data_IF_980822984517
#
_entry.id   IF_980822984517
#
_cell.length_a   1.000
_cell.length_b   1.000
_cell.length_c   1.000
_cell.angle_alpha   90.00
_cell.angle_beta   90.00
_cell.angle_gamma   90.00
#
_symmetry.space_group_name_H-M   'P 1'
#
loop_
_entity.id
_entity.type
_entity.pdbx_description
1 polymer ?
#
# COMPACT_ATOMS: atom_id res chain seq x y z
N UNK A 1 -1.95 19.08 -10.89
CA UNK A 1 -2.31 17.76 -10.67
C UNK A 1 -1.03 17.44 -10.05
N UNK A 2 0.06 17.49 -10.18
CA UNK A 2 1.04 16.61 -8.99
C UNK A 2 1.23 17.17 -7.81
N UNK A 3 0.61 18.63 -8.25
CA UNK A 3 0.75 19.79 -6.68
C UNK A 3 -0.32 19.06 -5.90
N UNK A 4 -1.64 18.46 -6.43
CA UNK A 4 -2.74 18.17 -5.81
C UNK A 4 -2.15 16.53 -5.09
N UNK A 5 -1.57 15.63 -5.87
CA UNK A 5 -1.20 14.82 -5.12
C UNK A 5 0.03 14.86 -4.07
N UNK A 6 0.68 15.61 -4.07
CA UNK A 6 1.61 16.38 -3.30
C UNK A 6 0.77 16.75 -1.99
N UNK A 7 -0.44 17.24 -2.22
CA UNK A 7 -1.16 17.79 -1.31
C UNK A 7 -1.97 16.82 -0.60
N UNK A 8 -2.37 15.48 -1.13
CA UNK A 8 -3.15 14.87 -0.56
C UNK A 8 -2.26 14.19 -0.29
N UNK A 9 -0.72 13.49 -0.23
CA UNK A 9 0.40 12.99 0.18
C UNK A 9 0.16 13.37 1.59
N UNK A 10 0.52 14.93 1.98
CA UNK A 10 0.88 15.81 3.04
C UNK A 10 -0.32 15.26 3.67
N UNK A 11 -1.62 15.38 3.43
CA UNK A 11 -2.71 14.99 4.02
C UNK A 11 -2.66 14.02 4.72
N UNK A 12 -2.40 13.20 3.52
CA UNK A 12 -2.37 11.79 4.40
C UNK A 12 -1.36 11.41 5.49
N UNK A 13 0.07 11.82 5.56
CA UNK A 13 0.92 12.00 6.43
C UNK A 13 0.12 12.75 7.41
N UNK A 14 -0.29 13.62 7.89
CA UNK A 14 -0.94 14.76 8.90
C UNK A 14 -1.83 13.43 9.55
N UNK A 15 -2.43 13.27 8.83
CA UNK A 15 -3.62 12.06 9.67
C UNK A 15 -3.03 11.26 10.00
N UNK A 16 -2.25 10.55 9.38
CA UNK A 16 -1.10 9.21 9.41
C UNK A 16 -0.53 9.70 11.16
N UNK A 17 0.35 10.55 11.10
CA UNK A 17 0.81 11.33 12.61
C UNK A 17 -0.31 11.72 13.93
N UNK A 18 -1.15 12.37 13.57
CA UNK A 18 -2.41 12.50 14.44
C UNK A 18 -3.35 11.38 15.05
N UNK A 19 -3.13 10.13 13.80
CA UNK A 19 -4.05 8.88 14.47
C UNK A 19 -3.07 7.98 15.02
N UNK A 20 -1.54 8.29 14.85
CA UNK A 20 -0.33 7.71 15.43
C UNK A 20 -0.25 8.16 17.08
N UNK A 21 -0.84 9.21 17.34
CA UNK A 21 -0.74 9.65 18.62
C UNK A 21 -2.15 9.22 19.72
N UNK A 22 -3.09 8.26 18.79
CA UNK A 22 -4.46 7.95 19.06
C UNK A 22 -4.18 6.81 20.15
N UNK A 23 -4.48 6.02 20.92
CA UNK A 23 -3.74 4.86 21.49
C UNK A 23 -4.28 3.63 20.88
N UNK A 24 -4.84 3.34 20.15
CA UNK A 24 -5.87 2.47 19.75
C UNK A 24 -6.33 2.45 18.46
N UNK A 25 -5.89 2.40 17.22
CA UNK A 25 -6.33 1.84 15.86
C UNK A 25 -5.16 1.61 15.31
N UNK A 26 -4.86 0.06 15.39
CA UNK A 26 -3.81 -0.21 14.41
C UNK A 26 -3.89 -0.44 12.83
N UNK A 27 -5.75 -0.71 12.43
CA UNK A 27 -6.41 -0.53 11.35
C UNK A 27 -6.20 0.42 9.98
N UNK A 28 -6.49 1.51 10.92
CA UNK A 28 -6.55 3.10 10.01
C UNK A 28 -5.30 3.54 9.92
N UNK A 29 -4.02 3.25 10.95
CA UNK A 29 -2.75 3.20 10.23
C UNK A 29 -1.91 2.49 8.91
N UNK A 30 -2.55 1.25 9.19
CA UNK A 30 -2.25 0.36 7.73
C UNK A 30 -3.08 1.29 6.72
N UNK A 31 -3.68 1.55 6.89
CA UNK A 31 -5.01 2.09 5.55
C UNK A 31 -4.87 3.27 5.24
N UNK A 32 -3.95 4.05 6.15
CA UNK A 32 -3.37 5.19 5.43
C UNK A 32 -1.77 5.09 4.65
N UNK A 33 -1.09 3.93 5.52
CA UNK A 33 0.29 3.77 4.62
C UNK A 33 0.26 3.03 3.13
N UNK A 34 -1.60 2.16 3.09
CA UNK A 34 -1.67 2.12 1.70
C UNK A 34 -1.77 3.09 1.02
N UNK A 35 -2.70 4.08 1.48
CA UNK A 35 -2.99 5.32 0.83
C UNK A 35 -1.80 5.96 0.03
N UNK A 36 -0.53 5.82 0.87
CA UNK A 36 0.85 6.07 0.92
C UNK A 36 1.40 5.78 -0.15
N UNK A 37 1.36 4.70 -0.22
CA UNK A 37 1.59 4.06 -1.08
C UNK A 37 1.55 3.95 -2.66
N UNK A 38 0.48 4.03 -2.79
CA UNK A 38 -0.72 3.95 -3.96
C UNK A 38 -0.51 5.57 -4.43
N UNK A 39 -0.12 6.87 -3.64
CA UNK A 39 0.16 8.28 -4.10
C UNK A 39 1.58 7.88 -4.46
N UNK A 40 2.70 7.17 -4.05
CA UNK A 40 4.28 7.18 -5.10
C UNK A 40 3.87 6.55 -5.71
N UNK A 41 3.27 5.29 -6.17
CA UNK A 41 3.01 4.82 -7.31
C UNK A 41 2.57 5.35 -8.72
N UNK A 42 1.77 6.18 -8.28
CA UNK A 42 1.11 7.17 -9.32
C UNK A 42 2.00 8.60 -9.71
N UNK A 43 2.58 8.60 -8.57
CA UNK A 43 4.10 9.32 -9.15
C UNK A 43 4.82 8.87 -9.73
N UNK A 44 5.57 7.70 -9.52
CA UNK A 44 6.21 7.02 -10.21
C UNK A 44 5.78 6.63 -11.94
N UNK A 45 4.15 6.43 -12.01
CA UNK A 45 4.16 5.84 -13.34
C UNK A 45 3.89 7.49 -14.08
N UNK A 46 4.03 8.71 -13.36
CA UNK A 46 3.76 10.09 -14.21
C UNK A 46 4.86 10.59 -14.20
N UNK A 47 6.34 9.79 -13.95
CA UNK A 47 7.09 10.53 -13.76
C UNK A 47 8.07 9.58 -15.06
N UNK A 48 8.06 8.29 -14.97
CA UNK A 48 8.10 7.62 -16.14
C UNK A 48 7.08 7.88 -17.98
N UNK A 49 5.96 8.60 -17.41
CA UNK A 49 5.38 9.12 -18.73
C UNK A 49 6.34 10.26 -18.53
N UNK A 50 6.50 11.10 -18.00
CA UNK A 50 7.60 12.65 -18.52
C UNK A 50 8.86 12.38 -18.71
N UNK A 51 9.32 10.87 -18.34
CA UNK A 51 10.91 10.53 -18.94
C UNK A 51 10.61 9.81 -20.33
N UNK A 52 9.69 8.87 -20.55
CA UNK A 52 9.16 8.57 -22.02
C UNK A 52 9.10 9.81 -22.88
N UNK A 53 8.11 10.90 -22.79
CA UNK A 53 7.68 11.99 -23.08
C UNK A 53 9.00 13.44 -23.52
N UNK A 54 10.36 12.84 -22.54
CA UNK A 54 11.53 13.64 -22.81
C UNK A 54 12.65 12.79 -23.98
N UNK A 55 12.36 11.58 -23.93
CA UNK A 55 13.18 10.31 -24.99
C UNK A 55 12.78 10.67 -26.11
N UNK A 56 11.42 10.40 -26.25
CA UNK A 56 10.47 10.74 -27.62
C UNK A 56 10.88 12.57 -28.56
N UNK A 57 10.54 13.66 -27.71
CA UNK A 57 10.68 14.70 -28.15
C UNK A 57 12.53 14.73 -28.47
N UNK A 58 13.57 14.00 -28.01
CA UNK A 58 15.00 14.32 -28.22
C UNK A 58 14.86 13.31 -29.78
N UNK A 59 14.23 11.80 -29.48
CA UNK A 59 14.73 11.55 -30.68
C UNK A 59 13.98 12.23 -32.09
N UNK A 60 12.31 13.13 -31.41
CA UNK A 60 12.22 14.21 -32.83
C UNK A 60 13.22 14.96 -32.98
N UNK A 61 13.73 15.73 -32.22
CA UNK A 61 14.64 16.97 -32.54
C UNK A 61 15.84 16.17 -32.74
N UNK A 62 15.98 15.24 -33.18
CA UNK A 62 17.37 14.47 -33.55
C UNK A 62 17.37 14.18 -35.01
N UNK A 63 15.91 13.74 -35.58
CA UNK A 63 15.26 13.77 -36.81
C UNK A 63 15.24 14.87 -37.78
N UNK A 64 14.92 15.80 -36.78
CA UNK A 64 14.98 17.38 -37.24
C UNK A 64 16.20 17.99 -37.78
N UNK A 65 16.88 17.09 -36.97
CA UNK A 65 18.17 17.71 -37.21
C UNK A 65 18.80 17.04 -38.35
N UNK A 66 18.78 15.42 -38.61
CA UNK A 66 19.05 14.79 -40.08
C UNK A 66 18.75 15.33 -41.14
N UNK A 67 16.98 15.83 -41.04
CA UNK A 67 16.15 16.23 -42.01
C UNK A 67 17.26 17.87 -42.74
N UNK A 68 17.48 18.63 -41.78
CA UNK A 68 18.28 20.01 -41.90
C UNK A 68 19.66 19.50 -42.58
N UNK A 69 20.17 18.52 -41.96
CA UNK A 69 21.88 18.51 -42.36
C UNK A 69 21.66 17.44 -44.07
N UNK A 70 20.37 16.98 -44.76
CA UNK A 70 19.86 16.74 -45.97
C UNK A 70 19.73 17.76 -46.69
N UNK A 71 18.72 18.67 -45.91
CA UNK A 71 18.42 19.92 -47.01
C UNK A 71 19.95 20.81 -47.39
N UNK A 72 20.94 21.35 -46.67
CA UNK A 72 22.15 21.55 -46.46
C UNK A 72 22.95 20.98 -47.46
N UNK A 73 23.14 20.37 -47.61
CA UNK A 73 23.68 19.19 -48.65
C UNK A 73 22.95 19.17 -49.98
N UNK A 74 21.62 19.40 -50.02
CA UNK A 74 20.86 19.67 -51.70
C UNK A 74 21.11 20.57 -51.47
N UNK A 75 21.14 21.74 -50.72
CA UNK A 75 21.27 23.36 -51.16
C UNK A 75 22.25 23.40 -52.08
N UNK A 76 23.99 22.68 -51.15
CA UNK A 76 25.32 22.77 -51.88
C UNK A 76 25.65 22.16 -53.05
N UNK A 77 24.30 21.26 -53.17
CA UNK A 77 24.79 20.41 -54.79
C UNK A 77 24.00 21.28 -55.70
N UNK A 78 22.91 21.86 -55.46
CA UNK A 78 22.30 22.57 -56.44
C UNK A 78 23.09 23.94 -56.72
N UNK A 79 23.90 24.46 -55.72
CA UNK A 79 24.99 25.84 -55.84
C UNK A 79 25.81 25.10 -56.89
N UNK A 80 26.59 24.18 -56.79
CA UNK A 80 27.63 23.51 -57.40
C UNK A 80 27.38 23.74 -59.15
N UNK A 81 25.75 22.91 -59.10
CA UNK A 81 25.74 23.12 -60.77
C UNK A 81 24.90 24.64 -61.35
N UNK A 82 24.64 25.68 -60.04
CA UNK A 82 23.91 26.61 -60.42
C UNK A 82 22.59 26.60 -60.66
N UNK A 83 21.27 25.39 -59.87
CA UNK A 83 20.56 25.39 -59.70
C UNK A 83 19.93 26.17 -58.51
N UNK A 84 19.48 27.87 -58.75
CA UNK A 84 19.64 28.82 -58.01
C UNK A 84 18.00 28.38 -57.32
N UNK A 85 17.25 27.82 -57.93
CA UNK A 85 15.76 27.73 -57.08
C UNK A 85 15.70 26.17 -56.16
N UNK A 86 16.21 25.25 -56.94
CA UNK A 86 16.26 23.73 -55.87
C UNK A 86 17.60 24.45 -54.29
N UNK A 87 18.49 25.42 -54.86
CA UNK A 87 19.42 25.88 -53.45
C UNK A 87 18.26 26.80 -52.63
N UNK A 88 17.45 27.73 -53.25
CA UNK A 88 16.92 28.21 -52.33
C UNK A 88 15.36 27.47 -51.80
N UNK A 89 15.11 26.26 -52.52
CA UNK A 89 13.68 25.29 -51.62
C UNK A 89 14.55 24.51 -50.82
N UNK A 90 15.21 24.56 -50.92
CA UNK A 90 16.38 23.58 -50.26
C UNK A 90 16.65 24.19 -48.27
N UNK A 91 17.17 25.41 -48.58
CA UNK A 91 17.16 25.88 -47.89
C UNK A 91 15.94 27.00 -46.94
N UNK A 92 15.13 26.91 -47.42
CA UNK A 92 13.74 27.64 -47.11
C UNK A 92 13.49 26.32 -46.01
N UNK A 93 12.85 25.01 -46.71
CA UNK A 93 12.83 23.71 -45.79
C UNK A 93 13.56 23.49 -44.96
N UNK A 94 15.46 23.77 -45.14
CA UNK A 94 15.94 23.57 -43.94
C UNK A 94 15.88 24.42 -42.91
N UNK A 95 15.28 25.88 -43.00
CA UNK A 95 14.82 26.63 -41.82
C UNK A 95 13.73 26.29 -41.14
N UNK A 96 12.83 25.67 -42.06
CA UNK A 96 11.61 25.20 -41.39
C UNK A 96 11.91 24.15 -40.12
N UNK A 97 12.77 23.13 -40.82
CA UNK A 97 13.39 21.89 -39.96
C UNK A 97 14.00 22.74 -38.70
N UNK A 98 14.75 24.04 -39.12
CA UNK A 98 15.92 24.42 -38.12
C UNK A 98 15.07 25.09 -36.71
N UNK A 99 13.69 25.71 -37.47
CA UNK A 99 12.57 25.95 -36.02
C UNK A 99 12.02 25.41 -35.61
N UNK A 100 11.31 24.02 -36.33
CA UNK A 100 11.27 22.96 -35.29
C UNK A 100 12.22 22.32 -34.42
N UNK A 101 13.40 22.36 -35.30
CA UNK A 101 14.45 21.78 -33.86
C UNK A 101 14.45 22.41 -32.51
N UNK A 102 14.64 23.73 -32.83
CA UNK A 102 14.74 24.78 -31.84
C UNK A 102 13.47 24.72 -30.61
N UNK A 103 12.70 24.25 -31.14
CA UNK A 103 11.35 24.29 -30.68
C UNK A 103 11.09 22.66 -29.50
N UNK A 104 11.67 22.29 -30.11
CA UNK A 104 11.71 20.42 -29.40
C UNK A 104 13.09 20.52 -28.53
N UNK A 105 14.18 21.53 -29.08
CA UNK A 105 14.98 21.12 -27.93
C UNK A 105 14.81 22.16 -26.60
N UNK A 106 14.15 23.10 -26.79
CA UNK A 106 13.45 24.20 -25.69
C UNK A 106 12.56 23.12 -24.67
N UNK A 107 11.93 22.09 -25.46
CA UNK A 107 10.54 21.59 -24.97
C UNK A 107 11.44 20.16 -24.20
N UNK A 108 12.42 19.77 -24.60
CA UNK A 108 13.10 18.56 -24.29
C UNK A 108 13.90 19.54 -23.18
N UNK A 109 14.51 20.75 -22.79
CA UNK A 109 15.19 20.90 -22.03
C UNK A 109 14.24 21.30 -20.76
N UNK A 110 13.25 21.71 -21.22
CA UNK A 110 11.30 22.18 -20.20
C UNK A 110 11.68 20.75 -19.33
N UNK A 111 11.21 19.20 -20.33
CA UNK A 111 10.69 18.16 -19.78
C UNK A 111 12.04 17.63 -18.96
N UNK A 112 13.44 17.79 -19.25
CA UNK A 112 14.68 17.46 -18.06
C UNK A 112 14.27 18.05 -16.94
N UNK A 113 14.51 19.49 -16.81
CA UNK A 113 13.83 19.89 -15.64
C UNK A 113 13.02 19.41 -14.75
N UNK A 114 12.04 19.19 -15.17
CA UNK A 114 10.53 18.71 -14.72
C UNK A 114 11.19 17.49 -14.48
N UNK A 115 11.48 16.20 -14.73
CA UNK A 115 12.13 15.22 -14.84
C UNK A 115 12.94 14.97 -13.01
N UNK A 116 14.02 15.94 -13.20
CA UNK A 116 14.70 16.39 -12.29
C UNK A 116 14.01 16.71 -10.94
N UNK A 117 13.10 17.67 -10.80
CA UNK A 117 12.11 17.86 -9.66
C UNK A 117 11.61 16.83 -9.30
N UNK A 118 10.48 16.27 -10.44
CA UNK A 118 9.46 15.02 -9.83
C UNK A 118 10.22 13.55 -9.25
N UNK A 119 11.91 13.78 -9.57
CA UNK A 119 12.50 12.71 -9.07
C UNK A 119 13.04 13.09 -7.50
N UNK A 120 13.42 14.07 -7.29
CA UNK A 120 14.00 14.55 -5.40
C UNK A 120 11.99 14.32 -5.08
N UNK A 121 11.01 14.66 -6.03
CA UNK A 121 9.77 14.70 -4.84
C UNK A 121 9.17 13.23 -4.71
N UNK A 122 9.28 12.24 -5.72
CA UNK A 122 9.06 10.85 -5.24
C UNK A 122 10.33 9.63 -4.30
N UNK A 123 11.59 10.75 -4.36
CA UNK A 123 12.46 10.52 -3.71
C UNK A 123 12.17 11.14 -2.08
N UNK A 124 11.43 12.01 -1.63
CA UNK A 124 11.05 12.66 -0.79
C UNK A 124 9.44 11.44 -0.32
N UNK A 125 8.38 11.55 -0.87
CA UNK A 125 7.58 10.56 -0.50
C UNK A 125 7.98 9.55 -0.33
N UNK A 126 9.13 8.51 -0.68
CA UNK A 126 9.45 7.10 -0.34
C UNK A 126 10.20 6.99 0.90
N UNK A 127 11.41 8.13 0.66
CA UNK A 127 11.65 8.16 2.46
C UNK A 127 10.73 8.60 3.37
N UNK A 128 9.26 9.44 3.35
CA UNK A 128 8.15 9.46 4.64
C UNK A 128 7.66 8.03 4.32
N UNK A 129 7.44 7.31 3.10
CA UNK A 129 6.59 6.39 3.42
C UNK A 129 7.50 5.12 4.11
N UNK A 130 8.81 4.98 4.13
CA UNK A 130 9.75 4.15 4.91
C UNK A 130 9.82 4.48 6.16
N UNK A 131 9.66 6.20 6.78
CA UNK A 131 10.01 6.40 7.65
C UNK A 131 8.55 6.31 8.80
N UNK A 132 6.90 6.60 7.67
CA UNK A 132 6.24 6.24 8.47
C UNK A 132 6.19 4.45 8.79
N UNK A 133 6.17 3.56 7.90
CA UNK A 133 6.02 2.39 8.23
C UNK A 133 7.19 1.77 9.71
N UNK A 134 8.40 2.46 9.71
CA UNK A 134 9.36 1.95 11.13
C UNK A 134 8.67 2.72 12.37
N UNK A 135 8.30 3.86 12.07
CA UNK A 135 6.99 4.09 13.09
C UNK A 135 6.19 3.18 13.30
N UNK A 136 5.35 2.67 12.64
CA UNK A 136 4.36 1.74 12.93
C UNK A 136 4.75 0.44 13.61
N UNK A 137 5.93 -0.16 12.88
CA UNK A 137 6.85 -1.98 13.32
C UNK A 137 7.08 -0.79 14.94
N UNK A 138 7.67 0.20 14.73
CA UNK A 138 7.93 0.42 16.47
C UNK A 138 6.56 0.53 17.55
N UNK A 139 5.99 1.49 17.26
CA UNK A 139 4.68 0.92 18.58
C UNK A 139 3.75 -0.37 17.96
N UNK A 140 3.67 -1.49 16.88
CA UNK A 140 3.57 -2.24 16.92
C UNK A 140 3.92 -3.51 17.90
N UNK A 141 5.31 -3.21 18.12
CA UNK A 141 6.34 -3.94 19.41
C UNK A 141 6.17 -3.50 20.55
N UNK A 142 5.39 -1.98 20.97
CA UNK A 142 5.41 -1.42 21.72
C UNK A 142 3.98 -1.71 22.56
N UNK A 143 2.91 -2.20 21.74
CA UNK A 143 1.78 -2.64 21.95
C UNK A 143 1.77 -4.12 22.22
N UNK A 144 2.31 -4.82 21.14
CA UNK A 144 2.47 -6.39 21.64
C UNK A 144 3.08 -6.90 23.30
N UNK A 145 4.12 -5.34 23.42
CA UNK A 145 4.95 -5.69 24.92
C UNK A 145 3.67 -5.40 26.12
N UNK A 146 3.35 -4.98 25.62
CA UNK A 146 2.54 -4.22 26.61
C UNK A 146 1.61 -5.10 27.23
N UNK A 147 0.36 -5.39 26.00
CA UNK A 147 -0.56 -6.34 25.77
C UNK A 147 -0.42 -8.04 26.52
N UNK A 148 1.37 -8.22 26.34
CA UNK A 148 2.07 -9.57 26.45
C UNK A 148 1.86 -9.24 28.66
N UNK A 149 2.43 -8.02 28.59
CA UNK A 149 3.07 -7.81 30.02
C UNK A 149 1.18 -7.31 30.89
N UNK A 150 0.02 -6.94 30.56
CA UNK A 150 -1.19 -7.12 30.53
C UNK A 150 -1.79 -8.37 30.89
N UNK A 151 -1.62 -9.48 30.06
CA UNK A 151 -2.36 -10.61 29.78
C UNK A 151 -1.52 -11.32 30.93
N UNK A 152 -0.13 -11.27 31.20
CA UNK A 152 0.11 -12.00 32.44
C UNK A 152 0.00 -11.65 33.91
N UNK A 153 -0.06 -10.39 34.27
CA UNK A 153 -0.76 -9.81 34.88
C UNK A 153 -1.78 -10.00 35.41
N UNK A 154 -3.01 -10.42 34.52
CA UNK A 154 -4.37 -10.79 34.64
C UNK A 154 -4.36 -12.40 34.85
N UNK A 155 -3.58 -13.00 34.58
CA UNK A 155 -3.01 -14.29 34.50
C UNK A 155 -2.71 -14.20 36.58
N UNK A 156 -1.72 -13.19 36.63
CA UNK A 156 -1.52 -13.34 37.83
C UNK A 156 -2.49 -13.03 38.79
N UNK A 157 -3.05 -12.16 38.18
CA UNK A 157 -4.38 -11.95 39.56
C UNK A 157 -6.00 -13.09 40.00
N UNK A 158 -6.32 -13.56 38.31
CA UNK A 158 -6.61 -14.88 37.71
C UNK A 158 -5.92 -16.05 39.42
N UNK A 159 -4.62 -16.08 39.01
CA UNK A 159 -4.13 -17.36 40.07
C UNK A 159 -4.06 -16.65 41.68
N UNK A 160 -3.69 -15.30 42.11
CA UNK A 160 -4.33 -15.05 43.05
C UNK A 160 -5.92 -14.93 43.84
N UNK A 161 -6.85 -14.77 42.61
CA UNK A 161 -8.39 -15.34 43.00
C UNK A 161 -8.58 -16.28 43.39
N UNK A 162 -7.86 -17.22 42.65
CA UNK A 162 -8.08 -19.07 42.72
C UNK A 162 -7.42 -19.45 43.83
N UNK A 163 -6.58 -18.78 44.59
CA UNK A 163 -5.70 -19.21 46.04
C UNK A 163 -6.27 -18.86 47.00
N UNK A 164 -7.30 -17.85 46.92
CA UNK A 164 -8.30 -17.10 48.13
C UNK A 164 -9.34 -17.95 47.87
N UNK A 165 -10.13 -18.55 46.85
CA UNK A 165 -11.01 -19.80 46.75
C UNK A 165 -10.58 -20.68 47.40
N UNK A 166 -9.32 -21.38 46.93
CA UNK A 166 -8.64 -22.37 47.70
C UNK A 166 -8.59 -22.41 49.15
N UNK A 167 -8.35 -21.28 49.69
CA UNK A 167 -8.34 -20.76 51.22
C UNK A 167 -9.51 -20.79 51.86
N UNK A 168 -10.95 -20.57 51.31
CA UNK A 168 -11.95 -20.60 51.70
C UNK A 168 -12.85 -21.48 51.39
N UNK A 169 -12.38 -22.79 51.04
CA UNK A 169 -12.72 -24.14 50.42
C UNK A 169 -11.82 -24.75 51.64
N UNK A 170 -10.89 -24.60 51.60
CA UNK A 170 -10.03 -25.23 53.29
C UNK A 170 -10.76 -25.24 54.85
N UNK A 171 -11.41 -23.83 54.73
CA UNK A 171 -11.29 -23.05 55.87
C UNK A 171 -13.01 -23.80 56.22
N UNK A 172 -13.81 -24.24 55.25
CA UNK A 172 -15.31 -24.89 55.51
C UNK A 172 -15.51 -26.55 55.54
N UNK A 173 -15.20 -26.89 57.26
CA UNK A 173 -15.69 -28.19 57.34
C UNK A 173 -16.81 -29.13 56.82
N UNK A 174 -17.39 -28.28 55.58
CA UNK A 174 -18.24 -29.07 55.12
C UNK A 174 -18.24 -30.11 54.03
N UNK A 175 -16.92 -30.40 53.96
CA UNK A 175 -16.26 -31.77 52.95
C UNK A 175 -16.42 -32.82 54.18
N UNK A 176 -16.72 -32.91 54.65
CA UNK A 176 -17.37 -33.77 56.17
C UNK A 176 -18.65 -34.47 55.80
N UNK A 177 -19.60 -33.59 55.65
CA UNK A 177 -20.96 -34.06 55.53
C UNK A 177 -21.28 -34.13 54.00
N UNK A 178 -20.84 -33.38 52.86
CA UNK A 178 -21.12 -33.50 51.45
C UNK A 178 -20.45 -35.09 51.03
N UNK A 179 -19.32 -35.39 51.65
CA UNK A 179 -19.12 -37.38 51.81
C UNK A 179 -20.22 -38.03 52.08
N UNK A 180 -20.63 -38.03 52.90
CA UNK A 180 -21.53 -38.71 53.66
C UNK A 180 -23.03 -38.86 52.90
N UNK A 181 -23.12 -37.99 52.12
CA UNK A 181 -24.58 -37.68 50.98
C UNK A 181 -24.66 -38.56 49.89
N UNK A 182 -23.28 -38.72 49.63
CA UNK A 182 -22.56 -39.24 48.24
C UNK A 182 -22.84 -40.53 48.29
N UNK A 183 -22.75 -41.52 49.30
CA UNK A 183 -22.63 -43.05 49.25
C UNK A 183 -23.73 -43.57 48.74
N UNK A 184 -24.54 -43.16 47.66
CA UNK A 184 -26.03 -44.44 46.98
C UNK A 184 -25.81 -43.43 45.63
N UNK A 185 -24.76 -43.17 44.63
CA UNK A 185 -24.84 -43.37 43.49
C UNK A 185 -23.57 -43.49 43.16
N UNK A 186 -23.78 -45.39 42.47
CA UNK A 186 -22.69 -45.79 41.51
C UNK A 186 -22.74 -45.26 40.52
N UNK A 187 -21.14 -44.54 40.29
CA UNK A 187 -20.67 -43.64 38.93
C UNK A 187 -19.70 -44.35 38.78
N UNK A 188 -19.77 -45.61 38.50
CA UNK A 188 -18.52 -46.24 37.40
C UNK A 188 -19.15 -46.44 36.09
N UNK A 189 -18.37 -44.89 35.74
CA UNK A 189 -18.51 -44.91 34.38
C UNK A 189 -17.36 -45.62 33.40
N UNK A 190 -17.49 -46.49 32.13
CA UNK A 190 -16.56 -47.46 31.73
C UNK A 190 -15.88 -46.87 30.49
N UNK A 191 -14.86 -46.44 31.00
CA UNK A 191 -14.10 -45.54 29.90
C UNK A 191 -13.84 -46.02 28.24
N UNK A 192 -14.15 -47.02 28.34
CA UNK A 192 -14.33 -47.98 26.25
C UNK A 192 -15.66 -47.77 26.17
N UNK A 193 -16.75 -46.79 26.85
CA UNK A 193 -17.84 -46.86 26.49
C UNK A 193 -17.89 -45.95 25.03
N UNK A 194 -18.20 -46.11 23.58
CA UNK A 194 -18.22 -45.26 22.70
C UNK A 194 -19.19 -43.94 22.62
N UNK A 195 -18.83 -42.56 22.69
CA UNK A 195 -19.80 -41.80 22.70
C UNK A 195 -20.73 -41.57 21.79
N UNK A 196 -21.95 -42.08 22.19
CA UNK A 196 -23.43 -41.65 21.20
C UNK A 196 -23.30 -40.52 20.54
N UNK A 197 -22.89 -39.83 19.43
CA UNK A 197 -23.32 -38.40 19.42
C UNK A 197 -24.77 -38.55 18.56
N UNK A 198 -25.39 -37.72 18.92
CA UNK A 198 -26.91 -37.76 18.42
C UNK A 198 -26.68 -37.81 16.24
N UNK A 199 -27.11 -38.39 16.27
CA UNK A 199 -27.13 -38.18 14.53
C UNK A 199 -28.11 -37.04 14.02
N UNK A 200 -27.06 -36.02 13.76
CA UNK A 200 -27.62 -34.59 12.97
C UNK A 200 -28.24 -35.15 11.72
N UNK A 201 -29.70 -34.92 10.94
CA UNK A 201 -29.74 -34.84 9.57
C UNK A 201 -29.16 -33.99 8.94
N UNK A 202 -28.20 -34.00 8.02
CA UNK A 202 -27.97 -32.89 7.14
C UNK A 202 -28.79 -32.74 6.49
N UNK A 203 -29.99 -33.43 5.80
CA UNK A 203 -30.62 -33.30 4.72
C UNK A 203 -31.52 -31.64 5.21
N UNK A 204 -32.15 -32.44 6.61
CA UNK A 204 -32.86 -31.15 7.02
C UNK A 204 -32.10 -29.78 7.59
N UNK A 205 -30.68 -29.50 7.54
CA UNK A 205 -30.29 -28.45 7.60
C UNK A 205 -29.92 -27.82 6.54
N UNK A 206 -29.40 -28.96 5.66
CA UNK A 206 -29.68 -28.23 4.08
C UNK A 206 -30.42 -27.87 3.28
N UNK A 207 -31.78 -28.33 3.48
CA UNK A 207 -33.20 -27.24 2.88
C UNK A 207 -33.69 -25.98 4.09
N UNK A 208 -33.22 -26.13 5.13
CA UNK A 208 -33.05 -25.05 5.84
C UNK A 208 -32.25 -23.78 5.24
N UNK A 209 -30.87 -24.11 4.76
CA UNK A 209 -30.37 -22.86 4.75
C UNK A 209 -30.22 -22.65 3.07
N UNK A 210 -30.93 -23.75 1.81
CA UNK A 210 -31.41 -22.99 0.93
C UNK A 210 -32.99 -22.14 0.91
N UNK A 211 -33.56 -22.54 2.24
CA UNK A 211 -34.79 -21.91 2.08
C UNK A 211 -34.29 -20.15 2.54
N UNK A 212 -33.36 -20.40 3.67
CA UNK A 212 -32.84 -18.89 3.85
C UNK A 212 -31.98 -18.12 2.48
N UNK A 213 -31.92 -18.73 2.06
CA UNK A 213 -30.85 -18.50 0.68
C UNK A 213 -31.54 -17.78 -0.56
N UNK A 214 -32.97 -18.50 -0.56
CA UNK A 214 -33.85 -17.76 -2.13
C UNK A 214 -34.99 -17.18 -1.50
N UNK A 215 -34.58 -15.95 -0.52
CA UNK A 215 -34.97 -14.97 0.33
C UNK A 215 -34.48 -13.89 0.24
N UNK A 216 -33.52 -13.44 -0.61
CA UNK A 216 -33.07 -12.49 -1.15
C UNK A 216 -32.70 -11.85 -2.58
N UNK A 217 -33.69 -11.36 -2.85
CA UNK A 217 -33.82 -10.77 -4.18
C UNK A 217 -35.31 -9.59 -3.97
#
# INVERSE_FOLDING_TARGET
MFEDLRRAFREAMDNFQNELSRDHVPGTVDRLLSGMVDEVTEAKTRLADLEHQLEKTRAEAAREASEIATCDRRAEMARQIGDEETERVAMEYGDRHRRRKEVLDNKAEALAEEVVLRTGEVDEMLDKVKEARTRRDALAAESGRTGARESIRESDALFSELDRMAEKIGDTDAEADAARSMGEFDLRVDPDEPIRRPAVDYDAALEELKRRMGRSD
#
